data_IF_187149315598
#
_entry.id   IF_187149315598
#
_cell.length_a   1.000
_cell.length_b   1.000
_cell.length_c   1.000
_cell.angle_alpha   90.00
_cell.angle_beta   90.00
_cell.angle_gamma   90.00
#
_symmetry.space_group_name_H-M   'P 1'
#
loop_
_entity.id
_entity.type
_entity.pdbx_description
1 polymer ?
#
# COMPACT_ATOMS: atom_id res chain seq x y z
N UNK A 1 -31.01 16.08 -1.94
CA UNK A 1 -29.89 14.85 -1.68
C UNK A 1 -29.97 14.28 -2.86
N UNK A 2 -28.74 14.13 -3.72
CA UNK A 2 -28.74 12.82 -4.65
C UNK A 2 -29.11 11.43 -4.47
N UNK A 3 -30.30 10.82 -4.49
CA UNK A 3 -30.49 9.45 -4.30
C UNK A 3 -29.59 8.66 -4.25
N UNK A 4 -28.10 8.14 -4.92
CA UNK A 4 -26.99 7.44 -4.50
C UNK A 4 -26.53 7.15 -2.92
N UNK A 5 -26.51 9.16 -2.99
CA UNK A 5 -25.60 9.76 -1.43
C UNK A 5 -26.60 9.53 -0.72
N UNK A 6 -28.13 9.29 -0.80
CA UNK A 6 -28.87 8.94 0.52
C UNK A 6 -28.79 7.74 1.10
N UNK A 7 -28.87 6.33 -0.44
CA UNK A 7 -28.98 5.08 -0.12
C UNK A 7 -27.25 4.92 0.33
N UNK A 8 -26.14 5.23 0.18
CA UNK A 8 -24.88 5.33 0.90
C UNK A 8 -25.11 5.57 2.39
N UNK A 9 -25.61 6.44 2.67
CA UNK A 9 -26.01 7.31 3.81
C UNK A 9 -26.77 5.92 4.73
N UNK A 10 -27.58 5.53 4.27
CA UNK A 10 -28.41 4.78 4.46
C UNK A 10 -28.12 3.58 4.81
N UNK A 11 -26.90 2.74 3.97
CA UNK A 11 -26.46 1.40 4.20
C UNK A 11 -24.94 1.68 5.10
N UNK A 12 -24.23 2.90 5.42
CA UNK A 12 -23.38 2.98 6.40
C UNK A 12 -24.36 3.07 7.87
N UNK A 13 -25.57 3.41 7.77
CA UNK A 13 -26.20 3.67 9.24
C UNK A 13 -26.59 2.54 9.40
N UNK A 14 -26.99 1.63 8.39
CA UNK A 14 -27.62 0.33 9.13
C UNK A 14 -26.33 -1.16 9.77
N UNK A 15 -25.15 -0.66 8.36
CA UNK A 15 -24.47 -1.51 9.08
C UNK A 15 -23.26 -1.14 10.52
N UNK A 16 -23.56 0.21 10.84
CA UNK A 16 -23.06 0.48 11.75
C UNK A 16 -23.05 -0.13 13.07
N UNK A 17 -22.81 -0.45 14.09
CA UNK A 17 -23.08 -1.21 15.45
C UNK A 17 -23.59 0.22 16.28
N UNK A 18 -22.70 1.34 15.95
CA UNK A 18 -23.09 2.86 17.01
C UNK A 18 -23.30 3.97 16.31
N UNK A 19 -23.33 5.18 17.04
CA UNK A 19 -23.17 6.15 16.50
C UNK A 19 -21.84 6.71 16.10
N UNK A 20 -21.04 6.02 17.25
CA UNK A 20 -19.12 6.40 17.01
C UNK A 20 -18.84 5.53 15.88
N UNK A 21 -19.15 4.38 15.50
CA UNK A 21 -18.47 3.75 14.56
C UNK A 21 -19.22 4.61 12.86
N UNK A 22 -20.28 4.74 13.06
CA UNK A 22 -21.10 5.38 11.96
C UNK A 22 -20.34 7.08 11.43
N UNK A 23 -20.36 7.87 12.79
CA UNK A 23 -19.51 9.12 12.26
C UNK A 23 -18.47 8.47 12.05
N UNK A 24 -17.32 7.72 12.38
CA UNK A 24 -16.19 7.64 12.05
C UNK A 24 -15.78 6.87 10.47
N UNK A 25 -17.04 5.36 10.39
CA UNK A 25 -17.36 5.61 8.37
C UNK A 25 -18.00 6.89 7.64
N UNK A 26 -18.48 7.99 8.46
CA UNK A 26 -18.69 8.80 7.32
C UNK A 26 -17.37 9.95 7.27
N UNK A 27 -16.77 10.05 8.56
CA UNK A 27 -15.74 10.95 8.18
C UNK A 27 -14.56 10.12 7.46
N UNK A 28 -14.70 8.85 7.43
CA UNK A 28 -13.56 8.30 6.40
C UNK A 28 -13.94 8.34 5.03
N UNK A 29 -15.62 8.38 4.95
CA UNK A 29 -15.72 8.80 3.54
C UNK A 29 -15.55 9.86 3.08
N UNK A 30 -15.49 11.19 3.92
CA UNK A 30 -15.35 12.27 3.10
C UNK A 30 -13.93 12.69 2.54
N UNK A 31 -13.07 11.65 3.87
CA UNK A 31 -11.89 12.10 3.64
C UNK A 31 -11.47 11.42 2.25
N UNK A 32 -11.83 10.21 1.87
CA UNK A 32 -11.34 9.22 1.21
C UNK A 32 -11.66 9.83 -0.61
N UNK A 33 -13.01 10.61 -0.45
CA UNK A 33 -13.33 11.26 -1.80
C UNK A 33 -12.00 12.31 -2.54
N UNK A 34 -11.46 12.95 -0.97
CA UNK A 34 -10.78 13.87 -0.98
C UNK A 34 -9.61 13.53 -1.65
N UNK A 35 -9.08 12.42 -1.70
CA UNK A 35 -8.03 11.25 -1.94
C UNK A 35 -8.02 10.17 -2.74
N UNK A 36 -9.31 9.86 -3.33
CA UNK A 36 -9.41 8.60 -4.10
C UNK A 36 -8.92 9.10 -5.14
N UNK A 37 -7.21 8.61 -5.14
CA UNK A 37 -6.20 8.90 -6.85
C UNK A 37 -6.50 6.97 -7.04
N UNK A 38 -7.54 6.88 -8.24
CA UNK A 38 -7.93 4.98 -8.38
C UNK A 38 -6.55 5.54 -9.69
N UNK A 39 -5.98 3.84 -9.53
CA UNK A 39 -5.16 3.50 -10.35
C UNK A 39 -5.95 2.42 -11.30
N UNK A 40 -5.83 2.75 -12.84
CA UNK A 40 -6.54 2.32 -13.64
C UNK A 40 -5.84 0.79 -13.83
N UNK A 41 -6.82 0.13 -13.96
CA UNK A 41 -6.18 -1.37 -14.08
C UNK A 41 -4.81 -1.62 -15.52
N UNK A 42 -5.11 -1.35 -16.18
CA UNK A 42 -4.55 -1.21 -17.60
C UNK A 42 -3.02 -0.64 -17.08
N UNK A 43 -2.74 0.02 -15.76
CA UNK A 43 -1.75 0.63 -15.38
C UNK A 43 -0.92 -0.33 -14.43
N UNK A 44 -1.71 -1.26 -13.78
CA UNK A 44 -1.22 -1.68 -12.42
C UNK A 44 -0.96 -3.38 -13.78
N UNK A 45 -1.44 -3.57 -14.62
CA UNK A 45 -1.12 -5.25 -15.37
C UNK A 45 -0.24 -4.57 -16.50
N UNK A 46 0.18 -3.60 -16.56
CA UNK A 46 1.14 -3.10 -17.45
C UNK A 46 2.55 -3.20 -16.92
N UNK A 47 2.24 -2.64 -15.66
CA UNK A 47 3.62 -3.29 -14.62
C UNK A 47 4.15 -4.46 -14.24
N UNK A 48 2.98 -5.38 -14.13
CA UNK A 48 3.30 -6.38 -13.56
C UNK A 48 3.46 -7.43 -15.14
N UNK A 49 3.40 -7.32 -16.12
CA UNK A 49 3.70 -7.98 -17.33
C UNK A 49 5.13 -7.47 -17.84
N UNK A 50 5.71 -6.42 -17.48
CA UNK A 50 7.14 -6.00 -17.89
C UNK A 50 7.76 -6.91 -16.23
N UNK A 51 7.32 -7.07 -15.40
CA UNK A 51 7.99 -7.73 -14.09
C UNK A 51 8.03 -9.39 -14.89
N UNK A 52 6.58 -10.10 -15.87
CA UNK A 52 6.72 -11.27 -15.92
C UNK A 52 7.80 -11.11 -17.27
N UNK A 53 8.06 -10.53 -18.03
CA UNK A 53 8.93 -10.38 -19.43
C UNK A 53 10.33 -10.30 -18.98
N UNK A 54 10.40 -9.77 -17.68
CA UNK A 54 12.12 -10.11 -17.04
C UNK A 54 12.17 -11.40 -15.94
N UNK A 55 10.89 -12.46 -16.20
CA UNK A 55 10.79 -13.28 -15.13
C UNK A 55 11.23 -12.81 -13.96
N UNK A 56 10.65 -11.89 -13.53
CA UNK A 56 10.53 -11.51 -11.83
C UNK A 56 9.12 -11.91 -11.70
N UNK A 57 9.47 -13.07 -10.59
CA UNK A 57 7.54 -13.59 -9.83
C UNK A 57 8.09 -12.96 -8.76
N UNK A 58 7.59 -11.87 -7.80
CA UNK A 58 8.11 -11.73 -6.72
C UNK A 58 7.30 -12.71 -5.60
N UNK A 59 7.32 -13.25 -4.58
CA UNK A 59 6.93 -13.72 -3.63
C UNK A 59 5.99 -13.56 -2.50
N UNK A 60 6.96 -12.32 -2.00
CA UNK A 60 6.47 -11.34 -1.37
C UNK A 60 6.44 -10.21 -1.60
N UNK A 61 5.24 -9.60 -1.52
CA UNK A 61 4.89 -8.08 -1.65
C UNK A 61 4.14 -6.97 -0.99
N UNK A 62 4.86 -5.71 -0.97
CA UNK A 62 3.94 -4.80 -0.35
C UNK A 62 3.42 -3.85 -0.91
N UNK A 63 2.17 -3.51 -1.01
CA UNK A 63 1.09 -1.94 -1.15
C UNK A 63 1.03 -1.57 0.38
N UNK A 64 1.94 -0.08 0.19
CA UNK A 64 2.05 1.09 1.37
C UNK A 64 0.76 1.37 1.11
N UNK A 65 0.15 1.87 -0.34
CA UNK A 65 -1.44 2.67 -0.05
C UNK A 65 -2.11 1.64 -0.74
N UNK A 66 -2.74 0.85 -1.02
CA UNK A 66 -3.47 -0.05 -1.36
C UNK A 66 -4.74 0.69 -2.24
N UNK A 67 -5.09 1.09 -1.23
CA UNK A 67 -7.44 1.62 -1.35
C UNK A 67 -8.08 0.36 -1.53
N UNK A 68 -8.61 -0.37 -2.98
CA UNK A 68 -8.90 -1.21 -3.00
C UNK A 68 -8.67 -2.35 -3.56
N UNK A 69 -7.43 -2.26 -4.03
CA UNK A 69 -6.29 -3.01 -4.59
C UNK A 69 -6.05 -3.51 -5.71
N UNK A 70 -6.00 -2.65 -6.37
CA UNK A 70 -5.56 -2.88 -7.69
C UNK A 70 -4.34 -3.23 -8.18
N UNK A 71 -3.27 -3.35 -7.45
CA UNK A 71 -2.21 -3.45 -7.34
C UNK A 71 -1.79 -4.87 -6.84
N UNK A 72 -2.64 -5.55 -5.55
CA UNK A 72 -3.42 -6.58 -5.15
C UNK A 72 -3.91 -7.55 -6.07
N UNK A 73 -4.38 -7.29 -7.09
CA UNK A 73 -5.35 -7.88 -8.01
C UNK A 73 -4.16 -8.70 -9.38
N UNK A 74 -3.35 -7.57 -9.21
CA UNK A 74 -2.69 -7.76 -10.90
C UNK A 74 -1.75 -8.96 -10.39
N UNK A 75 -1.15 -8.85 -9.28
CA UNK A 75 -0.11 -9.58 -8.34
C UNK A 75 -0.75 -11.11 -8.61
N UNK A 76 -1.60 -11.16 -8.05
CA UNK A 76 -2.25 -12.28 -7.87
C UNK A 76 -2.55 -12.39 -9.20
N UNK A 77 -3.25 -11.97 -10.38
CA UNK A 77 -2.62 -12.64 -11.70
C UNK A 77 -1.59 -13.63 -12.10
N UNK A 78 -1.04 -13.11 -11.79
CA UNK A 78 0.26 -13.24 -12.35
C UNK A 78 0.96 -14.59 -10.98
N UNK A 79 1.16 -14.18 -9.77
CA UNK A 79 1.27 -15.33 -9.16
C UNK A 79 0.46 -15.49 -8.10
N UNK A 80 -0.48 -16.55 -7.94
CA UNK A 80 -1.91 -16.52 -7.00
C UNK A 80 -0.92 -17.05 -5.52
N UNK A 81 0.10 -17.78 -5.56
CA UNK A 81 0.53 -17.90 -4.26
C UNK A 81 1.09 -16.51 -3.61
N UNK A 82 1.75 -15.31 -3.91
CA UNK A 82 2.51 -14.33 -3.57
C UNK A 82 1.46 -14.00 -2.31
N UNK A 83 2.64 -13.83 -0.95
CA UNK A 83 2.49 -13.41 0.46
C UNK A 83 2.34 -11.75 0.08
N UNK A 84 0.94 -10.91 -0.19
CA UNK A 84 0.96 -9.91 0.23
C UNK A 84 0.31 -8.92 1.42
N UNK A 85 1.35 -8.01 1.84
CA UNK A 85 1.01 -6.90 2.56
C UNK A 85 0.20 -5.94 2.30
N UNK A 86 -0.82 -5.10 2.54
CA UNK A 86 -1.60 -4.09 1.86
C UNK A 86 -1.70 -3.21 3.28
N UNK A 87 -1.30 -1.79 3.16
CA UNK A 87 -1.76 -0.73 4.30
C UNK A 87 -3.03 -0.25 3.06
N UNK A 88 -3.94 0.66 4.38
CA UNK A 88 -4.36 1.23 3.91
C UNK A 88 -5.30 2.26 4.82
N UNK A 89 -5.14 2.93 5.09
CA UNK A 89 -4.95 4.43 6.02
C UNK A 89 -6.70 4.91 6.31
N UNK A 90 -7.37 4.44 5.47
CA UNK A 90 -8.80 5.45 5.23
C UNK A 90 -9.88 3.40 5.57
N UNK A 91 -10.73 4.38 7.33
CA UNK A 91 -10.96 2.66 7.58
C UNK A 91 -12.32 2.72 6.60
N UNK A 92 -12.92 2.87 5.74
CA UNK A 92 -13.91 2.12 5.15
C UNK A 92 -13.17 1.44 3.58
N UNK A 93 -11.99 2.28 3.25
CA UNK A 93 -11.84 1.77 2.12
C UNK A 93 -10.90 0.78 2.37
N UNK A 94 -10.13 0.53 3.70
CA UNK A 94 -9.65 -0.69 4.05
C UNK A 94 -10.34 -2.10 4.35
N UNK A 95 -12.00 -1.58 4.58
CA UNK A 95 -13.01 -2.90 5.38
C UNK A 95 -13.44 -3.23 3.78
N UNK A 96 -13.32 -2.41 2.58
CA UNK A 96 -13.27 -2.85 1.14
C UNK A 96 -12.30 -3.77 1.08
N UNK A 97 -11.07 -3.25 1.18
CA UNK A 97 -9.70 -3.66 0.87
C UNK A 97 -10.10 -5.31 1.48
N UNK A 98 -9.92 -5.39 2.53
CA UNK A 98 -10.28 -6.62 3.91
C UNK A 98 -10.93 -7.91 2.80
N UNK A 99 -12.26 -7.21 2.32
CA UNK A 99 -13.70 -7.99 1.96
C UNK A 99 -13.13 -8.78 0.76
N UNK A 100 -12.64 -7.56 -0.37
CA UNK A 100 -12.07 -7.90 -1.35
C UNK A 100 -10.79 -9.05 -1.18
N UNK A 101 -10.30 -9.34 -0.54
CA UNK A 101 -8.45 -9.60 -0.46
C UNK A 101 -8.90 -10.69 1.18
N UNK A 102 -9.97 -11.46 1.16
CA UNK A 102 -9.43 -12.57 2.34
C UNK A 102 -8.13 -13.24 3.02
N UNK A 103 -7.65 -13.46 1.84
CA UNK A 103 -6.66 -14.30 2.05
C UNK A 103 -4.97 -13.47 2.22
N UNK A 104 -4.78 -12.17 1.96
CA UNK A 104 -4.14 -11.34 2.35
C UNK A 104 -4.10 -10.79 3.33
N UNK A 105 -2.64 -10.11 3.84
CA UNK A 105 -2.40 -9.97 4.99
C UNK A 105 -2.98 -7.98 4.69
N UNK A 106 -4.01 -7.29 4.90
CA UNK A 106 -4.75 -6.38 4.98
C UNK A 106 -4.46 -5.87 6.28
N UNK A 107 -3.74 -4.77 6.51
CA UNK A 107 -3.92 -3.72 7.53
C UNK A 107 -4.33 -1.95 7.33
N UNK A 108 -5.32 -2.28 8.57
CA UNK A 108 -6.30 -0.79 8.33
C UNK A 108 -6.04 0.11 8.99
N UNK A 109 -4.48 0.74 8.62
CA UNK A 109 -3.82 1.80 9.15
C UNK A 109 -2.74 2.42 8.58
N UNK A 110 -2.17 3.64 8.52
CA UNK A 110 -1.02 4.01 7.79
C UNK A 110 0.52 3.28 7.93
N UNK A 111 0.70 3.17 6.57
CA UNK A 111 2.14 2.57 6.60
C UNK A 111 3.67 3.13 7.58
N UNK A 112 3.27 3.85 8.09
CA UNK A 112 3.87 4.87 8.71
C UNK A 112 4.38 3.84 10.02
N UNK A 113 3.25 2.86 10.32
CA UNK A 113 3.09 2.06 11.49
C UNK A 113 4.00 0.61 11.36
N UNK A 114 4.43 0.13 10.22
CA UNK A 114 5.33 -0.71 9.40
C UNK A 114 6.46 -1.46 10.18
N UNK A 115 6.63 -2.27 11.25
CA UNK A 115 7.83 -2.45 11.93
C UNK A 115 8.79 -3.22 11.34
N UNK A 116 9.69 -2.64 12.36
CA UNK A 116 11.10 -2.97 11.57
C UNK A 116 11.49 -4.55 11.42
N UNK A 117 10.83 -5.56 11.76
CA UNK A 117 11.14 -6.62 11.30
C UNK A 117 11.17 -6.98 9.97
N UNK A 118 10.36 -6.17 9.25
CA UNK A 118 9.81 -5.49 7.97
C UNK A 118 10.73 -5.06 6.91
N UNK A 119 11.94 -4.47 7.47
CA UNK A 119 13.03 -4.19 7.10
C UNK A 119 13.37 -5.00 6.40
N UNK A 120 14.13 -4.97 5.11
CA UNK A 120 14.88 -6.08 4.00
C UNK A 120 13.91 -7.29 3.83
N UNK A 121 12.52 -7.04 4.26
CA UNK A 121 11.77 -8.04 4.05
C UNK A 121 11.26 -8.78 2.85
N UNK A 122 10.68 -7.62 1.86
CA UNK A 122 9.90 -7.77 0.86
C UNK A 122 10.68 -7.81 -0.46
N UNK A 123 10.27 -8.55 -1.54
CA UNK A 123 10.92 -8.57 -2.99
C UNK A 123 10.41 -7.46 -3.66
N UNK A 124 9.04 -7.26 -3.58
CA UNK A 124 8.61 -6.04 -4.09
C UNK A 124 8.15 -5.15 -3.23
N UNK A 125 8.23 -3.56 -3.84
CA UNK A 125 7.25 -2.91 -3.29
C UNK A 125 6.47 -1.99 -4.16
N UNK A 126 5.52 -1.92 -4.24
CA UNK A 126 4.37 -1.56 -5.47
C UNK A 126 3.23 -0.51 -4.85
N UNK A 127 2.94 0.48 -5.44
CA UNK A 127 1.94 1.67 -4.97
C UNK A 127 1.78 2.53 -6.20
N UNK A 128 0.85 2.98 -5.74
CA UNK A 128 0.23 4.22 -6.09
C UNK A 128 0.08 5.17 -5.10
N UNK A 129 1.42 5.85 -4.61
CA UNK A 129 1.52 6.18 -3.36
C UNK A 129 0.84 7.93 -3.71
N UNK A 130 -0.01 8.37 -2.14
CA UNK A 130 -0.66 9.70 -2.26
C UNK A 130 0.77 10.73 -2.42
N UNK A 131 0.14 11.72 -3.03
CA UNK A 131 1.58 12.96 -3.79
C UNK A 131 0.70 14.17 -2.96
N UNK A 132 1.50 15.12 -2.52
CA UNK A 132 1.25 16.05 -1.76
C UNK A 132 2.16 17.02 -0.63
N UNK A 133 2.11 17.81 -0.12
CA UNK A 133 3.11 18.34 0.99
C UNK A 133 2.37 18.34 2.10
N UNK A 134 2.07 16.85 2.45
CA UNK A 134 2.04 16.56 3.93
C UNK A 134 2.78 15.69 4.86
N UNK A 135 2.84 16.42 5.71
CA UNK A 135 4.45 16.05 6.77
C UNK A 135 3.71 14.46 7.54
N UNK A 136 4.62 13.45 7.22
CA UNK A 136 4.21 12.25 7.92
C UNK A 136 4.96 12.35 9.36
N UNK A 137 4.26 12.11 10.49
CA UNK A 137 5.03 11.39 11.63
C UNK A 137 5.69 10.33 11.95
N UNK A 138 6.89 9.73 11.86
CA UNK A 138 7.96 8.38 11.93
C UNK A 138 8.59 9.06 12.75
N UNK A 139 9.05 8.20 13.64
CA UNK A 139 10.07 8.64 14.81
C UNK A 139 11.39 8.20 14.25
N UNK A 140 11.36 6.89 13.45
CA UNK A 140 12.76 6.17 13.21
C UNK A 140 13.63 7.78 12.03
N UNK A 141 12.56 8.48 11.26
CA UNK A 141 13.11 8.49 10.27
C UNK A 141 13.13 10.74 10.96
N UNK A 142 12.16 10.90 11.90
CA UNK A 142 12.08 12.88 12.39
C UNK A 142 13.31 12.33 13.54
N UNK A 143 14.06 11.48 13.98
CA UNK A 143 14.60 11.62 14.85
C UNK A 143 16.37 11.68 14.14
N UNK A 144 16.21 11.14 12.89
CA UNK A 144 17.53 10.71 12.22
C UNK A 144 17.95 12.55 11.56
N UNK A 145 19.67 13.11 11.73
CA UNK A 145 19.61 14.03 11.24
C UNK A 145 20.19 14.51 9.97
N UNK A 146 19.91 15.24 9.26
CA UNK A 146 20.07 15.31 7.99
C UNK A 146 19.19 14.94 7.10
N UNK A 147 19.41 14.82 5.56
CA UNK A 147 18.35 14.57 4.58
C UNK A 147 17.19 13.91 4.95
N UNK A 148 17.37 12.70 5.82
CA UNK A 148 16.25 11.82 5.85
C UNK A 148 15.36 12.64 6.91
N UNK A 149 15.50 13.52 7.19
CA UNK A 149 14.46 14.30 8.64
C UNK A 149 13.61 15.54 7.27
N UNK A 150 13.83 15.74 5.74
CA UNK A 150 13.64 16.25 5.24
C UNK A 150 12.61 15.14 4.18
N UNK A 151 13.01 14.22 4.43
CA UNK A 151 12.00 13.33 3.86
C UNK A 151 10.39 13.05 4.13
N UNK A 152 10.76 13.41 5.65
CA UNK A 152 9.08 13.51 6.13
C UNK A 152 8.06 14.41 5.58
N UNK A 153 8.83 15.34 5.32
CA UNK A 153 7.90 16.87 4.68
C UNK A 153 6.65 16.51 3.62
N UNK A 154 7.38 15.77 2.79
CA UNK A 154 6.22 15.23 1.74
C UNK A 154 5.91 13.75 1.66
N UNK A 155 4.46 13.49 1.72
CA UNK A 155 4.38 12.18 1.72
C UNK A 155 4.89 11.11 1.05
N UNK A 156 4.62 11.54 -0.58
CA UNK A 156 5.46 10.48 -1.18
C UNK A 156 6.87 10.32 -1.65
N UNK A 157 7.64 11.55 -0.83
CA UNK A 157 9.02 11.46 -0.41
C UNK A 157 9.01 10.32 0.70
N UNK A 158 8.40 10.36 1.44
CA UNK A 158 8.19 9.58 2.66
C UNK A 158 7.89 8.00 2.15
N UNK A 159 6.90 7.73 1.69
CA UNK A 159 6.30 6.34 1.19
C UNK A 159 7.61 5.85 0.42
N UNK A 160 8.05 6.39 -0.46
CA UNK A 160 9.36 5.84 -1.63
C UNK A 160 10.80 5.68 -0.84
N UNK A 161 11.50 6.03 0.53
CA UNK A 161 12.13 5.55 0.59
C UNK A 161 11.73 4.88 2.35
N UNK A 162 10.86 5.10 2.53
CA UNK A 162 10.77 3.99 3.74
C UNK A 162 9.80 2.08 2.90
N UNK A 163 9.25 2.73 1.71
CA UNK A 163 9.54 1.43 1.26
C UNK A 163 10.87 0.78 0.64
N UNK A 164 11.34 1.74 -0.08
CA UNK A 164 12.83 1.13 -0.25
C UNK A 164 13.79 0.62 1.21
N UNK A 165 13.54 0.86 2.39
CA UNK A 165 13.92 0.25 3.32
C UNK A 165 13.53 -0.76 3.23
N UNK A 166 12.20 -1.37 3.15
CA UNK A 166 11.41 -2.72 3.32
C UNK A 166 11.78 -3.92 2.10
N UNK A 167 12.20 -3.05 1.70
CA UNK A 167 12.23 -3.95 0.22
C UNK A 167 14.30 -4.64 -0.02
N UNK A 168 14.40 -5.96 -0.13
CA UNK A 168 15.79 -6.43 0.02
C UNK A 168 16.46 -6.03 -0.56
N UNK A 169 17.99 -5.65 -0.67
CA UNK A 169 18.77 -5.62 -1.47
C UNK A 169 19.14 -6.76 -2.11
N UNK A 170 18.79 -6.65 -3.45
CA UNK A 170 19.78 -8.08 -3.79
C UNK A 170 20.70 -8.32 -4.03
N UNK A 171 21.75 -8.75 -3.44
CA UNK A 171 22.87 -8.43 -2.88
C UNK A 171 23.24 -9.11 -4.29
N UNK A 172 24.16 -8.21 -5.68
CA UNK A 172 24.87 -8.52 -6.81
C UNK A 172 26.04 -9.24 -5.89
N UNK A 173 25.84 -10.32 -5.79
CA UNK A 173 27.12 -11.58 -5.80
C UNK A 173 27.29 -11.33 -7.26
N UNK A 174 27.61 -11.29 -8.23
CA UNK A 174 28.81 -12.16 -8.97
C UNK A 174 29.26 -13.38 -8.98
N UNK A 175 28.72 -14.22 -9.10
CA UNK A 175 29.10 -15.79 -8.98
C UNK A 175 29.52 -15.70 -10.65
N UNK A 176 30.98 -14.60 -10.55
CA UNK A 176 31.43 -15.64 -11.65
C UNK A 176 32.49 -16.43 -10.93
N UNK A 177 32.99 -17.94 -11.20
CA UNK A 177 34.13 -19.37 -10.85
C UNK A 177 34.04 -19.44 -12.75
N UNK A 178 35.00 -18.07 -13.07
CA UNK A 178 35.86 -18.60 -14.40
C UNK A 178 36.57 -19.87 -13.76
N UNK A 179 36.02 -21.43 -14.03
CA UNK A 179 37.34 -21.96 -14.23
C UNK A 179 38.01 -22.17 -14.88
N UNK A 180 38.89 -21.95 -14.17
CA UNK A 180 40.64 -21.79 -14.63
C UNK A 180 41.43 -23.84 -14.59
N UNK A 181 40.90 -24.02 -16.16
CA UNK A 181 41.75 -25.11 -16.33
C UNK A 181 43.38 -24.77 -16.68
#
# INVERSE_FOLDING_TARGET
MFAPTVELHRLIRENSKNESEYKQLMDSLKQSVLTAFYTPSAVTEALTDVLKEHHIIPEKVLEPSAGIGAFVDSVLDNNPKADIMAFEKDLLTGKILCHLHLEQKVRIEGFEKIEKPFNDYFDLAISNIPFGDVAVFDPSYTAMKGMRALVTRRIHNYFFVKALDTVRMVGWLPSSPHKAY
#
